data_IF_943230066216
#
_entry.id   IF_943230066216
#
_cell.length_a   1.000
_cell.length_b   1.000
_cell.length_c   1.000
_cell.angle_alpha   90.00
_cell.angle_beta   90.00
_cell.angle_gamma   90.00
#
_symmetry.space_group_name_H-M   'P 1'
#
loop_
_entity.id
_entity.type
_entity.pdbx_description
1 polymer ?
#
# COMPACT_ATOMS: atom_id res chain seq x y z
N UNK A 1 -9.36 12.16 -23.15
CA UNK A 1 -9.84 11.21 -21.82
C UNK A 1 -8.77 11.90 -20.52
N UNK A 2 -9.29 11.56 -19.56
CA UNK A 2 -8.45 11.87 -18.10
C UNK A 2 -7.96 10.60 -17.19
N UNK A 3 -6.62 10.15 -17.15
CA UNK A 3 -6.64 8.55 -16.20
C UNK A 3 -6.85 9.91 -14.62
N UNK A 4 -7.25 9.33 -13.92
CA UNK A 4 -6.82 9.52 -12.44
C UNK A 4 -5.97 8.57 -11.57
N UNK A 5 -5.03 9.03 -10.88
CA UNK A 5 -4.04 7.76 -10.05
C UNK A 5 -4.55 8.94 -8.27
N UNK A 6 -5.47 7.61 -7.55
CA UNK A 6 -5.20 8.41 -6.25
C UNK A 6 -5.29 7.55 -5.68
N UNK A 7 -4.20 8.45 -4.18
CA UNK A 7 -3.34 8.01 -3.13
C UNK A 7 -4.29 8.62 -1.73
N UNK A 8 -3.79 7.68 -0.98
CA UNK A 8 -4.02 8.21 0.23
C UNK A 8 -4.50 9.44 0.80
N UNK A 9 -3.80 10.73 0.76
CA UNK A 9 -3.97 11.74 0.75
C UNK A 9 -5.24 12.27 -0.01
N UNK A 10 -6.09 11.73 -0.79
CA UNK A 10 -7.51 11.80 -1.39
C UNK A 10 -8.45 11.45 -0.30
N UNK A 11 -8.37 10.70 0.55
CA UNK A 11 -9.41 10.32 1.18
C UNK A 11 -9.02 11.11 3.07
N UNK A 12 -7.69 11.13 2.96
CA UNK A 12 -7.42 12.40 4.19
C UNK A 12 -7.84 13.90 3.77
N UNK A 13 -8.03 13.90 2.48
CA UNK A 13 -8.36 15.37 1.97
C UNK A 13 -10.19 15.38 2.75
N UNK A 14 -11.06 13.92 2.12
CA UNK A 14 -12.06 13.84 2.77
C UNK A 14 -12.60 13.81 3.96
N UNK A 15 -11.55 13.86 4.56
CA UNK A 15 -11.52 13.73 6.16
C UNK A 15 -12.28 12.39 6.74
N UNK A 16 -11.36 11.39 5.66
CA UNK A 16 -11.13 10.03 6.13
C UNK A 16 -10.07 9.70 7.42
N UNK A 17 -10.09 8.54 8.31
CA UNK A 17 -9.23 8.35 8.97
C UNK A 17 -8.50 6.80 8.76
N UNK A 18 -7.67 7.64 7.43
CA UNK A 18 -6.91 6.60 6.59
C UNK A 18 -5.37 5.81 6.71
N UNK A 19 -4.98 7.24 8.03
CA UNK A 19 -3.45 7.44 7.96
C UNK A 19 -2.79 5.72 8.39
N UNK A 20 -2.16 5.16 8.30
CA UNK A 20 -1.29 4.34 9.04
C UNK A 20 -1.86 4.36 10.59
N UNK A 21 -1.10 5.39 10.79
CA UNK A 21 -2.24 6.16 12.62
C UNK A 21 -2.98 5.98 12.99
N UNK A 22 -3.86 5.95 12.08
CA UNK A 22 -5.36 5.58 12.64
C UNK A 22 -5.65 4.04 12.22
N UNK A 23 -4.88 3.48 11.91
CA UNK A 23 -5.12 1.91 12.14
C UNK A 23 -4.24 1.63 13.50
N UNK A 24 -2.94 1.76 13.16
CA UNK A 24 -2.56 1.57 14.96
C UNK A 24 -3.29 2.27 15.96
N UNK A 25 -4.46 3.02 15.73
CA UNK A 25 -5.59 3.60 17.12
C UNK A 25 -6.30 2.59 16.92
N UNK A 26 -6.65 1.98 16.07
CA UNK A 26 -7.39 0.71 15.83
C UNK A 26 -7.20 -0.52 16.69
N UNK A 27 -6.12 -0.58 16.07
CA UNK A 27 -5.45 -1.86 16.61
C UNK A 27 -4.84 -1.77 18.39
N UNK A 28 -4.39 -0.72 19.00
CA UNK A 28 -4.60 -0.35 20.74
C UNK A 28 -6.04 -0.13 21.55
N UNK A 29 -7.12 -0.02 20.65
CA UNK A 29 -8.22 -0.35 20.79
C UNK A 29 -9.08 -1.96 20.93
N UNK A 30 -8.34 -3.12 20.13
CA UNK A 30 -9.19 -3.69 19.59
C UNK A 30 -8.31 -4.98 19.95
N UNK A 31 -6.79 -4.62 20.02
CA UNK A 31 -6.41 -5.98 20.57
C UNK A 31 -4.82 -5.10 20.79
N UNK A 32 -4.38 -5.05 22.09
CA UNK A 32 -3.67 -4.24 22.57
C UNK A 32 -2.15 -5.30 22.34
N UNK A 33 -2.30 -6.21 22.91
CA UNK A 33 -0.92 -7.41 23.02
C UNK A 33 -0.42 -7.28 22.27
N UNK A 34 -1.66 -7.79 20.83
CA UNK A 34 -0.83 -8.04 19.14
C UNK A 34 -0.24 -6.78 19.20
N UNK A 35 -0.61 -5.87 19.19
CA UNK A 35 -0.11 -4.20 18.77
C UNK A 35 1.58 -4.60 19.28
N UNK A 36 1.38 -4.32 20.57
CA UNK A 36 3.15 -4.77 21.41
C UNK A 36 3.79 -5.19 20.82
N UNK A 37 3.29 -6.85 20.66
CA UNK A 37 4.13 -7.72 20.49
C UNK A 37 4.30 -7.67 18.34
N UNK A 38 3.81 -6.98 17.56
CA UNK A 38 3.79 -6.52 16.69
C UNK A 38 4.85 -5.11 16.64
N UNK A 39 5.00 -4.39 17.48
CA UNK A 39 5.62 -3.25 17.22
C UNK A 39 6.83 -3.38 18.22
N UNK A 40 7.34 -4.55 19.24
CA UNK A 40 8.76 -5.57 19.70
C UNK A 40 9.64 -5.68 18.50
N UNK A 41 8.78 -5.93 17.08
CA UNK A 41 9.95 -6.38 15.86
C UNK A 41 10.51 -5.16 15.54
N UNK A 42 10.09 -4.27 15.88
CA UNK A 42 10.57 -2.85 15.29
C UNK A 42 11.87 -2.15 16.16
N UNK A 43 11.65 -2.57 17.56
CA UNK A 43 12.30 -2.34 18.42
C UNK A 43 11.24 -0.95 18.96
N UNK A 44 10.04 -0.88 18.74
CA UNK A 44 8.72 0.24 19.41
C UNK A 44 8.24 -0.43 21.01
N UNK A 45 8.68 0.33 21.73
CA UNK A 45 8.05 0.17 22.89
C UNK A 45 7.39 0.60 23.54
N UNK A 46 5.91 0.31 24.30
CA UNK A 46 5.13 1.47 24.82
C UNK A 46 5.45 2.69 25.45
N UNK A 47 6.39 3.10 26.33
CA UNK A 47 6.71 4.13 26.74
C UNK A 47 7.35 5.01 25.50
N UNK A 48 7.62 4.48 24.49
CA UNK A 48 8.40 5.55 23.27
C UNK A 48 6.83 6.68 22.87
N UNK A 49 7.46 7.84 22.22
CA UNK A 49 6.49 9.19 22.18
C UNK A 49 5.93 8.49 20.78
N UNK A 50 5.06 8.99 20.43
CA UNK A 50 4.02 8.91 19.44
C UNK A 50 4.92 9.13 18.17
N UNK A 51 5.33 10.15 18.27
CA UNK A 51 5.99 11.10 17.12
C UNK A 51 7.82 9.80 16.70
N UNK A 52 8.09 9.40 17.61
CA UNK A 52 9.39 8.46 17.51
C UNK A 52 8.69 6.93 17.14
N UNK A 53 7.44 6.36 17.15
CA UNK A 53 6.66 5.46 16.81
C UNK A 53 6.24 5.78 15.30
N UNK A 54 5.68 6.38 15.10
CA UNK A 54 5.35 7.19 13.52
C UNK A 54 6.60 6.91 12.52
N UNK A 55 7.98 7.62 13.18
CA UNK A 55 9.17 7.30 12.49
C UNK A 55 9.93 6.59 11.94
N UNK A 56 10.05 5.49 12.79
CA UNK A 56 10.34 4.27 13.12
C UNK A 56 9.62 3.46 11.79
N UNK A 57 8.03 3.45 12.17
CA UNK A 57 6.96 2.18 11.45
C UNK A 57 6.02 2.98 11.05
N UNK A 58 5.17 3.36 11.42
CA UNK A 58 4.13 3.92 11.12
C UNK A 58 3.86 4.78 9.61
N UNK A 59 4.70 5.62 9.79
CA UNK A 59 4.59 6.41 8.65
C UNK A 59 5.30 6.12 7.21
N UNK A 60 5.89 4.81 7.37
CA UNK A 60 6.42 4.28 6.39
C UNK A 60 6.08 2.77 6.45
N UNK A 61 4.80 2.26 6.73
CA UNK A 61 4.70 1.19 7.05
C UNK A 61 4.69 -0.09 6.07
N UNK A 62 4.38 0.31 5.18
CA UNK A 62 4.46 -0.71 4.07
C UNK A 62 5.94 -0.94 3.55
N UNK A 63 6.57 0.39 3.31
CA UNK A 63 7.93 -0.25 3.07
C UNK A 63 8.98 -0.63 4.13
N UNK A 64 8.59 0.07 5.53
CA UNK A 64 9.40 -1.02 6.39
C UNK A 64 8.91 -2.83 6.58
N UNK A 65 7.56 -2.72 6.20
CA UNK A 65 7.04 -4.35 6.02
C UNK A 65 8.16 -4.97 5.24
N UNK A 66 8.14 -4.22 3.72
CA UNK A 66 9.02 -4.70 2.43
C UNK A 66 10.45 -4.88 2.80
N UNK A 67 10.97 -4.68 3.88
CA UNK A 67 11.89 -4.10 4.43
C UNK A 67 12.63 -4.87 5.89
N UNK A 68 12.50 -5.64 6.07
CA UNK A 68 12.71 -6.74 7.73
C UNK A 68 14.06 -6.78 7.43
N UNK A 69 14.63 -7.06 8.49
CA UNK A 69 16.18 -7.47 8.72
C UNK A 69 15.88 -8.71 9.13
N UNK A 70 15.77 -9.52 8.01
CA UNK A 70 16.20 -10.89 7.42
C UNK A 70 17.87 -11.46 8.41
N UNK A 71 18.36 -10.64 7.97
CA UNK A 71 19.94 -11.04 8.67
C UNK A 71 19.73 -11.04 9.90
N UNK A 72 19.00 -10.41 10.62
CA UNK A 72 19.06 -10.33 12.09
C UNK A 72 18.24 -11.19 12.85
N UNK A 73 17.05 -11.50 12.07
CA UNK A 73 16.13 -12.44 12.23
C UNK A 73 16.50 -13.81 11.96
N UNK A 74 17.80 -14.11 11.01
CA UNK A 74 18.15 -15.69 10.78
C UNK A 74 19.33 -15.94 11.32
N UNK A 75 19.80 -14.84 12.01
CA UNK A 75 21.23 -14.76 13.05
C UNK A 75 20.49 -14.77 14.61
N UNK A 76 19.75 -14.79 14.52
CA UNK A 76 18.67 -14.83 16.06
C UNK A 76 17.71 -16.48 16.19
N UNK A 77 17.90 -17.00 14.94
CA UNK A 77 16.75 -17.96 14.82
C UNK A 77 17.86 -19.63 14.96
N UNK A 78 18.94 -19.03 14.56
CA UNK A 78 20.31 -20.07 14.11
C UNK A 78 21.48 -19.71 15.54
N UNK A 79 21.10 -18.93 16.68
CA UNK A 79 21.46 -18.90 17.67
C UNK A 79 20.63 -19.21 18.76
N UNK A 80 19.89 -20.18 18.18
CA UNK A 80 19.20 -21.11 19.13
C UNK A 80 19.29 -22.24 19.95
N UNK A 81 19.96 -22.35 20.80
CA UNK A 81 20.46 -23.61 21.75
C UNK A 81 19.23 -24.18 22.04
N UNK A 82 18.91 -26.00 21.47
CA UNK A 82 17.95 -26.30 21.72
C UNK A 82 17.87 -28.34 22.47
N UNK A 83 19.40 -27.62 23.26
CA UNK A 83 19.86 -28.87 24.18
C UNK A 83 19.40 -30.30 23.63
N UNK A 84 19.34 -30.11 22.45
CA UNK A 84 18.85 -31.79 22.53
C UNK A 84 20.27 -32.87 22.30
N UNK A 85 19.51 -34.09 22.68
CA UNK A 85 20.59 -35.35 22.79
C UNK A 85 20.96 -35.88 21.34
N UNK A 86 20.17 -35.55 20.43
CA UNK A 86 20.21 -35.89 18.87
C UNK A 86 21.14 -34.61 18.02
N UNK A 87 21.58 -33.75 18.66
CA UNK A 87 21.83 -32.20 18.31
C UNK A 87 20.84 -32.32 17.23
N UNK A 88 21.16 -31.04 16.39
CA UNK A 88 19.79 -30.16 15.53
C UNK A 88 19.85 -30.95 14.50
N UNK A 89 19.09 -32.26 14.35
CA UNK A 89 19.26 -32.92 13.46
C UNK A 89 17.78 -33.82 13.71
N UNK A 90 16.93 -33.69 11.96
CA UNK A 90 15.46 -34.17 12.53
C UNK A 90 13.94 -33.03 12.51
N UNK A 91 14.85 -31.93 12.93
CA UNK A 91 14.10 -30.66 13.86
C UNK A 91 13.83 -29.75 12.91
N UNK A 92 14.13 -29.89 11.27
CA UNK A 92 13.78 -28.74 10.28
C UNK A 92 12.29 -28.41 10.23
N UNK A 93 11.23 -29.61 9.99
CA UNK A 93 10.41 -28.88 10.67
C UNK A 93 9.29 -28.71 11.67
N UNK A 94 9.71 -28.85 12.59
CA UNK A 94 9.41 -28.25 14.17
C UNK A 94 10.00 -26.99 14.17
N UNK A 95 11.12 -26.53 14.03
CA UNK A 95 11.38 -25.20 13.88
C UNK A 95 10.38 -24.56 12.89
N UNK A 96 10.32 -24.81 11.78
CA UNK A 96 9.45 -24.41 10.52
C UNK A 96 8.11 -24.24 11.10
N UNK A 97 7.52 -24.96 12.00
CA UNK A 97 6.18 -24.41 12.97
C UNK A 97 6.72 -23.57 13.47
N UNK A 98 7.56 -24.10 14.73
CA UNK A 98 7.85 -22.62 15.57
C UNK A 98 7.69 -21.09 15.09
N UNK A 99 8.56 -21.51 14.48
CA UNK A 99 8.87 -20.36 13.54
C UNK A 99 8.03 -19.60 12.57
N UNK A 100 7.06 -20.37 12.04
CA UNK A 100 5.80 -19.74 11.33
C UNK A 100 4.88 -19.11 12.42
N UNK A 101 4.63 -19.49 13.48
CA UNK A 101 3.87 -19.12 14.98
C UNK A 101 4.25 -17.79 14.98
N UNK A 102 5.61 -17.46 15.38
CA UNK A 102 6.12 -16.36 15.24
C UNK A 102 5.93 -14.99 14.52
N UNK A 103 6.26 -15.83 13.04
CA UNK A 103 6.26 -14.69 12.20
C UNK A 103 4.69 -14.87 11.28
N UNK A 104 3.13 -15.54 12.14
CA UNK A 104 2.17 -15.65 11.49
C UNK A 104 1.55 -14.60 11.62
N UNK A 105 2.38 -12.82 12.62
CA UNK A 105 1.24 -11.81 12.58
C UNK A 105 1.62 -11.18 11.38
N UNK A 106 1.75 -11.32 10.68
CA UNK A 106 1.79 -10.69 9.05
C UNK A 106 0.33 -10.94 8.72
N UNK A 107 -0.29 -12.57 8.57
CA UNK A 107 -1.55 -12.75 8.15
C UNK A 107 -2.51 -11.92 9.57
N UNK A 108 -2.56 -11.71 10.67
CA UNK A 108 -3.36 -11.05 11.59
C UNK A 108 -3.27 -9.60 11.50
N UNK A 109 -2.23 -9.00 11.04
CA UNK A 109 -2.05 -7.65 10.75
C UNK A 109 -2.84 -7.28 9.01
N UNK A 110 -2.79 -8.39 8.06
CA UNK A 110 -3.82 -7.83 7.26
C UNK A 110 -5.24 -8.02 7.59
N UNK A 111 -5.79 -9.17 8.22
CA UNK A 111 -7.06 -9.32 8.96
C UNK A 111 -7.67 -8.11 9.82
N UNK A 112 -6.73 -7.83 10.36
CA UNK A 112 -6.98 -6.56 11.53
C UNK A 112 -6.91 -5.10 10.19
N UNK A 113 -6.01 -5.36 9.24
CA UNK A 113 -6.34 -3.87 8.35
C UNK A 113 -7.98 -3.86 7.61
N UNK A 114 -7.73 -5.25 7.16
CA UNK A 114 -9.86 -5.43 6.98
C UNK A 114 -10.60 -4.87 7.86
N UNK A 115 -10.37 -5.41 8.98
CA UNK A 115 -11.60 -5.16 9.89
C UNK A 115 -11.36 -3.84 10.05
N UNK A 116 -10.18 -2.99 10.00
CA UNK A 116 -10.16 -1.58 10.34
C UNK A 116 -10.73 -0.57 9.39
N UNK A 117 -10.33 -0.99 8.08
CA UNK A 117 -11.26 -0.09 6.63
C UNK A 117 -12.71 -0.43 6.93
N UNK A 118 -13.08 -1.57 7.37
CA UNK A 118 -14.66 -1.81 7.45
C UNK A 118 -15.18 -0.96 8.39
N UNK A 119 -14.43 -0.12 9.35
CA UNK A 119 -14.89 0.55 10.13
C UNK A 119 -15.28 2.30 9.41
N UNK A 120 -14.59 2.39 8.58
CA UNK A 120 -14.49 3.73 8.08
C UNK A 120 -15.87 4.21 7.38
N UNK A 121 -16.18 4.91 7.93
CA UNK A 121 -17.61 5.70 7.17
C UNK A 121 -17.50 6.53 6.18
N UNK A 122 -18.01 5.64 5.04
CA UNK A 122 -17.84 7.05 3.57
C UNK A 122 -19.04 7.31 3.17
N UNK A 123 -19.94 6.81 3.56
CA UNK A 123 -21.26 7.35 3.46
C UNK A 123 -22.01 8.71 3.88
N UNK A 124 -21.15 9.09 4.82
CA UNK A 124 -21.57 10.61 5.63
C UNK A 124 -20.46 11.42 4.67
N UNK A 125 -19.91 11.12 4.12
CA UNK A 125 -18.73 12.14 3.18
C UNK A 125 -18.90 12.68 2.10
N UNK A 126 -19.08 13.62 2.17
CA UNK A 126 -19.46 14.98 1.42
C UNK A 126 -17.99 14.68 -0.04
N UNK A 127 -18.32 15.46 -1.13
CA UNK A 127 -17.76 15.65 -2.49
C UNK A 127 -16.62 16.77 -2.02
N UNK A 128 -15.38 16.65 -2.07
CA UNK A 128 -14.53 17.61 -2.19
C UNK A 128 -13.85 18.36 -3.68
N UNK A 129 -14.61 17.38 -4.75
CA UNK A 129 -14.20 18.06 -6.00
C UNK A 129 -15.06 17.85 -7.52
N UNK A 130 -15.34 19.10 -7.87
CA UNK A 130 -16.45 19.64 -9.01
C UNK A 130 -15.93 18.91 -10.18
N UNK A 131 -14.82 18.59 -10.66
CA UNK A 131 -13.56 17.78 -12.02
C UNK A 131 -14.56 16.53 -11.58
N UNK A 132 -14.36 15.52 -10.73
CA UNK A 132 -14.72 14.18 -10.70
C UNK A 132 -16.14 14.08 -10.77
N UNK A 133 -16.45 13.56 -11.74
CA UNK A 133 -17.79 13.45 -12.30
C UNK A 133 -17.97 11.49 -13.16
N UNK A 134 -19.17 11.16 -12.52
CA UNK A 134 -19.62 9.92 -13.25
C UNK A 134 -19.41 9.99 -15.02
N UNK A 135 -20.70 10.90 -15.16
CA UNK A 135 -20.39 11.44 -16.60
C UNK A 135 -19.35 11.50 -17.64
N UNK A 136 -18.51 11.83 -17.01
CA UNK A 136 -17.30 12.31 -17.67
C UNK A 136 -16.71 10.96 -18.32
N UNK A 137 -16.68 9.83 -18.07
CA UNK A 137 -16.33 8.73 -18.85
C UNK A 137 -14.69 8.45 -18.39
N UNK A 138 -14.66 8.61 -17.60
CA UNK A 138 -12.56 8.94 -17.13
C UNK A 138 -12.64 7.62 -16.49
N UNK A 139 -11.34 7.43 -16.37
CA UNK A 139 -10.37 6.01 -15.47
C UNK A 139 -9.88 6.38 -14.59
N UNK A 140 -9.87 5.54 -13.48
CA UNK A 140 -9.02 5.81 -11.99
C UNK A 140 -8.22 4.42 -11.74
N UNK A 141 -7.02 4.90 -11.17
CA UNK A 141 -6.55 3.74 -10.86
C UNK A 141 -6.69 4.32 -8.91
N UNK A 142 -6.93 3.68 -8.18
CA UNK A 142 -7.03 3.82 -6.81
C UNK A 142 -5.92 2.84 -6.36
N UNK A 143 -5.26 3.43 -5.21
CA UNK A 143 -4.40 3.00 -4.26
C UNK A 143 -4.46 3.03 -3.12
N UNK A 144 -5.98 3.50 -2.55
CA UNK A 144 -6.70 3.17 -1.31
C UNK A 144 -7.47 2.08 -1.23
N UNK A 145 -7.40 1.59 -0.43
CA UNK A 145 -8.18 0.26 0.22
C UNK A 145 -9.62 0.87 0.28
N UNK A 146 -9.87 2.01 0.08
CA UNK A 146 -11.80 2.35 0.64
C UNK A 146 -12.03 2.67 -0.73
N UNK A 147 -13.78 2.59 -0.87
CA UNK A 147 -14.73 2.88 -2.06
C UNK A 147 -14.62 4.46 -1.90
N UNK A 148 -14.28 5.39 -1.85
CA UNK A 148 -14.18 6.68 -1.66
C UNK A 148 -14.84 7.69 -3.42
N UNK A 149 -14.08 7.11 -4.42
CA UNK A 149 -14.32 7.37 -5.58
C UNK A 149 -16.28 6.79 -5.86
N UNK A 150 -16.43 5.82 -5.61
CA UNK A 150 -17.97 5.13 -5.91
C UNK A 150 -18.91 5.64 -4.93
N UNK A 151 -18.43 5.35 -3.97
CA UNK A 151 -19.39 5.84 -2.88
C UNK A 151 -19.81 7.34 -2.60
N UNK A 152 -18.58 8.02 -3.08
CA UNK A 152 -19.31 9.88 -2.98
C UNK A 152 -19.48 10.43 -3.82
N UNK A 153 -18.65 9.94 -5.28
CA UNK A 153 -19.12 10.49 -6.14
C UNK A 153 -19.94 9.92 -7.35
N UNK A 154 -20.35 8.49 -6.98
CA UNK A 154 -20.79 7.46 -8.18
C UNK A 154 -19.96 7.14 -9.00
N UNK A 155 -18.84 6.89 -8.87
CA UNK A 155 -18.35 6.68 -10.29
C UNK A 155 -18.68 5.16 -10.37
N UNK A 156 -18.71 4.42 -11.71
CA UNK A 156 -19.00 3.07 -11.57
C UNK A 156 -17.71 2.34 -11.46
N UNK A 157 -17.76 0.90 -10.97
CA UNK A 157 -16.74 0.18 -10.63
C UNK A 157 -15.92 -0.06 -11.60
N UNK A 158 -16.76 -0.48 -13.21
CA UNK A 158 -15.62 -0.55 -14.36
C UNK A 158 -14.94 0.56 -14.43
N UNK A 159 -15.04 1.52 -13.76
CA UNK A 159 -13.79 2.90 -14.46
C UNK A 159 -12.80 2.90 -13.34
N UNK A 160 -13.04 1.87 -12.46
CA UNK A 160 -12.11 2.43 -11.41
C UNK A 160 -11.54 0.75 -11.06
N UNK A 161 -9.82 0.88 -10.71
CA UNK A 161 -9.00 -0.04 -10.86
C UNK A 161 -7.76 -0.19 -9.56
N UNK A 162 -8.37 -0.94 -8.63
CA UNK A 162 -8.25 -1.38 -7.01
C UNK A 162 -6.28 -2.03 -7.60
N UNK A 163 -5.80 -1.28 -7.28
CA UNK A 163 -4.54 -2.04 -7.45
C UNK A 163 -4.07 -2.50 -6.01
N UNK A 164 -4.42 -1.98 -4.66
CA UNK A 164 -4.09 -2.68 -3.63
C UNK A 164 -5.18 -3.91 -2.65
N UNK A 165 -6.21 -3.89 -4.15
CA UNK A 165 -7.18 -4.82 -3.29
C UNK A 165 -8.33 -3.73 -2.90
N UNK A 166 -9.62 -4.21 -2.40
CA UNK A 166 -10.76 -3.21 -1.72
C UNK A 166 -11.58 -4.65 -1.08
N UNK A 167 -12.43 -3.95 -0.14
CA UNK A 167 -13.02 -4.68 0.73
C UNK A 167 -14.64 -5.26 0.06
N UNK A 168 -14.34 -5.05 -1.26
CA UNK A 168 -15.55 -5.52 -1.95
C UNK A 168 -15.23 -7.27 -2.31
N UNK A 169 -16.70 -7.50 -2.59
CA UNK A 169 -16.74 -9.16 -2.75
C UNK A 169 -15.80 -9.45 -4.33
N UNK A 170 -15.58 -8.99 -5.07
CA UNK A 170 -15.04 -9.58 -6.25
C UNK A 170 -13.69 -8.44 -6.74
N UNK A 171 -12.88 -8.12 -5.85
CA UNK A 171 -11.69 -7.91 -5.27
C UNK A 171 -11.02 -8.73 -4.41
N UNK A 172 -9.45 -8.39 -4.95
CA UNK A 172 -8.69 -9.55 -4.12
C UNK A 172 -8.77 -8.43 -2.65
N UNK A 173 -8.61 -9.70 -1.81
CA UNK A 173 -8.21 -8.65 -0.22
C UNK A 173 -7.22 -8.09 -0.53
N UNK A 174 -7.27 -6.90 0.26
CA UNK A 174 -6.53 -6.32 0.78
C UNK A 174 -5.21 -6.81 1.08
N UNK A 175 -3.82 -6.22 0.15
CA UNK A 175 -2.12 -7.07 0.52
C UNK A 175 -1.60 -5.58 1.22
N UNK A 176 -1.18 -5.66 2.65
CA UNK A 176 -0.53 -5.07 2.72
C UNK A 176 1.01 -5.19 2.76
N UNK A 177 1.77 -4.47 2.22
CA UNK A 177 3.46 -4.40 2.45
C UNK A 177 3.50 -4.87 0.73
N UNK A 178 4.51 -4.77 0.67
CA UNK A 178 5.02 -4.67 -0.93
C UNK A 178 6.01 -5.94 -1.08
N UNK A 179 6.16 -7.07 -1.03
CA UNK A 179 7.50 -8.10 -1.39
C UNK A 179 8.01 -7.74 -2.09
N UNK A 180 9.81 -7.97 -2.19
CA UNK A 180 10.70 -7.71 -2.29
C UNK A 180 11.61 -8.84 -3.66
N UNK A 181 10.97 -8.71 -4.66
CA UNK A 181 11.18 -10.41 -5.43
C UNK A 181 12.99 -10.59 -5.03
N UNK A 182 14.02 -9.24 -5.27
CA UNK A 182 15.37 -9.95 -5.32
C UNK A 182 15.79 -10.22 -3.65
N UNK A 183 14.97 -10.05 -3.00
CA UNK A 183 15.05 -10.68 -1.69
C UNK A 183 14.44 -11.84 -1.32
N UNK A 184 13.36 -12.28 -2.16
CA UNK A 184 13.00 -13.06 -2.29
C UNK A 184 13.78 -14.53 -3.06
N UNK A 185 14.78 -14.08 -4.07
CA UNK A 185 15.72 -14.44 -4.87
C UNK A 185 16.83 -14.57 -3.48
N UNK A 186 17.65 -13.76 -2.76
CA UNK A 186 18.39 -13.74 -1.87
C UNK A 186 18.30 -15.04 -0.71
N UNK A 187 17.26 -15.02 -0.45
CA UNK A 187 16.72 -15.72 0.79
C UNK A 187 16.95 -17.77 -0.02
N UNK A 188 16.13 -17.33 -1.11
CA UNK A 188 16.29 -18.85 -1.70
C UNK A 188 17.68 -19.09 -2.30
N UNK A 189 18.55 -18.24 -2.07
CA UNK A 189 20.37 -18.22 -2.33
C UNK A 189 20.83 -18.94 -1.15
N UNK A 190 20.04 -18.47 0.12
CA UNK A 190 20.67 -18.08 1.67
C UNK A 190 20.36 -20.12 1.86
N UNK A 191 19.06 -20.55 1.52
CA UNK A 191 18.57 -21.62 1.44
C UNK A 191 19.12 -23.06 0.70
N UNK A 192 19.81 -22.66 -0.39
CA UNK A 192 19.97 -23.56 -1.00
C UNK A 192 21.77 -23.46 -0.50
N UNK A 193 22.11 -22.53 -0.20
CA UNK A 193 23.38 -23.00 0.64
C UNK A 193 22.87 -23.88 2.35
N UNK A 194 23.01 -23.32 3.01
CA UNK A 194 22.27 -24.31 3.71
C UNK A 194 21.84 -25.82 3.60
N UNK A 195 21.34 -26.15 2.79
CA UNK A 195 20.88 -27.22 2.13
C UNK A 195 22.01 -28.19 1.57
N UNK A 196 22.81 -27.40 1.09
CA UNK A 196 24.47 -27.81 0.29
C UNK A 196 25.09 -28.38 2.33
N UNK A 197 25.24 -27.40 3.22
CA UNK A 197 25.25 -28.00 4.60
C UNK A 197 24.74 -28.82 5.10
N UNK A 198 23.80 -29.30 5.04
CA UNK A 198 22.83 -29.86 6.03
C UNK A 198 22.55 -29.04 7.44
N UNK A 199 22.41 -27.72 6.99
CA UNK A 199 21.63 -26.94 8.43
C UNK A 199 20.08 -26.50 8.50
N UNK A 200 19.74 -27.54 9.21
CA UNK A 200 18.29 -27.50 9.59
C UNK A 200 17.56 -26.56 10.23
N UNK A 201 18.15 -25.77 10.75
CA UNK A 201 17.86 -24.46 11.33
C UNK A 201 17.93 -23.38 10.35
N UNK A 202 18.99 -23.31 9.91
CA UNK A 202 18.89 -22.00 8.73
C UNK A 202 17.95 -22.45 7.58
N UNK A 203 17.65 -23.57 6.71
CA UNK A 203 16.23 -23.98 6.72
C UNK A 203 15.45 -23.83 6.75
N UNK A 204 14.99 -24.01 8.17
CA UNK A 204 13.87 -23.62 8.38
C UNK A 204 13.58 -22.21 8.55
N UNK A 205 14.42 -21.38 8.98
CA UNK A 205 13.81 -20.17 9.30
C UNK A 205 13.60 -19.19 7.85
N UNK A 206 14.64 -19.47 6.78
CA UNK A 206 14.83 -19.21 5.84
C UNK A 206 13.12 -19.53 4.93
N UNK A 207 12.61 -20.86 5.27
CA UNK A 207 11.54 -20.95 4.62
C UNK A 207 10.47 -19.76 5.18
N UNK A 208 10.58 -19.77 6.20
CA UNK A 208 9.77 -18.77 6.90
C UNK A 208 9.63 -17.14 6.18
N UNK A 209 10.79 -16.68 6.19
CA UNK A 209 11.48 -15.72 6.06
C UNK A 209 11.09 -15.80 4.57
N UNK A 210 11.08 -16.29 3.45
CA UNK A 210 10.61 -16.63 2.21
C UNK A 210 8.80 -16.47 2.19
N UNK A 211 8.86 -17.29 3.22
CA UNK A 211 6.75 -17.39 3.05
C UNK A 211 6.69 -15.94 3.36
N UNK A 212 7.21 -15.24 4.63
CA UNK A 212 6.54 -14.16 4.57
C UNK A 212 6.61 -12.52 3.49
N UNK A 213 7.70 -12.94 3.00
CA UNK A 213 8.02 -11.84 1.42
C UNK A 213 6.71 -12.66 0.36
N UNK A 214 6.77 -13.81 0.29
CA UNK A 214 5.45 -14.29 -0.73
C UNK A 214 4.29 -13.68 -0.12
N UNK A 215 3.89 -13.81 1.37
CA UNK A 215 2.37 -13.06 1.84
C UNK A 215 2.33 -11.68 1.41
N UNK A 216 3.30 -11.07 1.46
CA UNK A 216 3.61 -9.71 1.35
C UNK A 216 3.53 -9.14 -0.07
N UNK A 217 4.06 -9.97 -1.01
CA UNK A 217 4.32 -10.01 -2.39
C UNK A 217 3.14 -9.12 -3.07
N UNK A 218 3.33 -7.81 -3.62
CA UNK A 218 2.32 -7.25 -4.66
C UNK A 218 2.62 -7.71 -5.65
N UNK A 219 2.20 -8.48 -6.32
CA UNK A 219 2.59 -8.96 -8.39
C UNK A 219 2.07 -7.47 -8.70
N UNK A 220 2.96 -6.43 -9.59
CA UNK A 220 2.77 -5.33 -10.44
C UNK A 220 1.65 -6.29 -11.70
N UNK A 221 2.39 -7.51 -11.95
CA UNK A 221 2.08 -8.22 -13.41
C UNK A 221 0.10 -8.82 -12.65
N UNK A 222 -0.31 -8.50 -11.70
CA UNK A 222 -1.32 -9.39 -11.17
C UNK A 222 -2.59 -8.22 -11.55
N UNK A 223 -2.52 -7.13 -12.02
CA UNK A 223 -3.00 -5.70 -12.23
C UNK A 223 -2.77 -5.38 -13.62
N UNK A 224 -1.09 -5.72 -14.20
CA UNK A 224 -1.08 -5.85 -15.46
C UNK A 224 -2.62 -6.05 -16.76
N UNK A 225 -3.22 -6.53 -16.35
CA UNK A 225 -4.66 -7.33 -17.51
C UNK A 225 -5.32 -5.85 -16.89
N UNK A 226 -5.56 -5.23 -15.91
CA UNK A 226 -6.28 -4.38 -15.58
C UNK A 226 -6.00 -3.19 -16.50
N UNK A 227 -4.66 -2.44 -16.23
CA UNK A 227 -4.39 -1.74 -16.65
C UNK A 227 -3.81 -1.45 -17.99
N UNK A 228 -3.72 -2.65 -19.10
CA UNK A 228 -3.79 -2.53 -20.14
C UNK A 228 -4.87 -2.09 -20.75
N UNK A 229 -6.10 -1.97 -20.46
CA UNK A 229 -7.35 -1.09 -20.49
C UNK A 229 -6.93 0.11 -20.60
N UNK A 230 -5.84 1.22 -20.16
CA UNK A 230 -5.24 2.12 -20.48
C UNK A 230 -4.84 2.06 -22.05
N UNK A 231 -4.21 1.11 -22.67
CA UNK A 231 -3.70 1.14 -23.75
C UNK A 231 -4.86 1.25 -24.85
N UNK A 232 -6.25 0.90 -24.80
CA UNK A 232 -7.10 0.78 -25.45
C UNK A 232 -7.75 2.32 -25.91
N UNK A 233 -7.46 3.20 -24.69
CA UNK A 233 -8.03 4.49 -24.28
C UNK A 233 -7.17 5.90 -25.11
N UNK A 234 -7.74 6.38 -25.44
CA UNK A 234 -6.99 8.03 -25.50
C UNK A 234 -6.72 8.55 -24.60
N UNK A 235 -5.85 8.86 -23.97
CA UNK A 235 -5.39 9.73 -22.65
C UNK A 235 -4.79 10.83 -22.40
N UNK A 236 -5.28 12.15 -22.60
CA UNK A 236 -4.84 12.88 -22.83
C UNK A 236 -3.82 13.80 -21.71
N UNK A 237 -4.30 13.41 -20.39
CA UNK A 237 -3.97 13.63 -19.28
C UNK A 237 -4.18 12.54 -17.96
N UNK A 238 -2.86 12.77 -17.36
CA UNK A 238 -2.98 11.59 -16.04
C UNK A 238 -3.12 12.55 -14.74
N UNK A 239 -3.82 12.45 -13.78
CA UNK A 239 -3.38 13.52 -12.43
C UNK A 239 -3.62 12.50 -11.23
N UNK A 240 -2.21 12.84 -10.96
CA UNK A 240 -1.56 11.99 -9.91
C UNK A 240 -2.10 13.10 -8.50
N UNK A 241 -3.15 11.91 -7.39
CA UNK A 241 -4.16 13.04 -6.34
C UNK A 241 -3.52 12.45 -5.27
N UNK A 242 -3.03 12.93 -4.33
CA UNK A 242 -2.70 12.21 -3.05
C UNK A 242 -2.06 11.24 -2.88
N UNK A 243 -1.11 11.25 -3.73
CA UNK A 243 -0.26 9.81 -3.69
C UNK A 243 1.12 10.67 -3.39
N UNK A 244 2.20 9.64 -2.41
CA UNK A 244 3.38 10.11 -1.99
C UNK A 244 4.84 10.17 -3.24
N UNK A 245 4.34 9.66 -4.22
CA UNK A 245 5.22 9.29 -5.52
C UNK A 245 6.67 9.00 -4.80
N UNK A 246 6.88 8.15 -4.09
CA UNK A 246 7.57 8.05 -3.15
C UNK A 246 7.79 6.22 -3.21
N UNK A 247 9.12 5.59 -3.07
CA UNK A 247 9.19 3.93 -2.86
C UNK A 247 8.85 3.05 -3.83
N UNK A 248 8.17 2.04 -3.32
CA UNK A 248 7.46 0.99 -4.11
C UNK A 248 6.59 0.79 -5.44
N UNK A 249 5.94 2.12 -5.07
CA UNK A 249 4.45 2.06 -6.35
C UNK A 249 5.15 2.91 -7.39
N UNK A 250 6.42 3.70 -7.78
CA UNK A 250 6.63 3.93 -8.97
C UNK A 250 7.29 3.09 -10.05
N UNK A 251 7.21 1.87 -10.03
CA UNK A 251 7.23 1.40 -11.20
C UNK A 251 5.71 0.97 -11.97
N UNK A 252 4.74 1.21 -11.18
CA UNK A 252 3.53 1.21 -11.84
C UNK A 252 3.70 3.18 -12.53
N UNK A 253 4.07 3.92 -12.60
CA UNK A 253 4.14 5.17 -13.13
C UNK A 253 4.66 5.00 -14.25
N UNK A 254 5.69 4.32 -14.45
CA UNK A 254 6.54 3.89 -15.98
C UNK A 254 5.88 2.79 -16.36
N UNK A 255 4.97 2.32 -16.69
CA UNK A 255 4.17 1.24 -16.86
C UNK A 255 3.25 1.83 -17.25
N UNK A 256 2.52 2.52 -16.75
CA UNK A 256 1.12 3.41 -17.13
C UNK A 256 1.41 4.58 -17.68
N UNK A 257 3.19 5.38 -17.83
CA UNK A 257 3.18 5.96 -19.21
C UNK A 257 3.74 5.52 -20.59
N UNK A 258 4.26 3.94 -20.44
CA UNK A 258 3.73 3.55 -21.89
C UNK A 258 2.48 2.61 -21.92
N UNK A 259 2.09 2.67 -21.51
CA UNK A 259 0.63 2.43 -21.94
C UNK A 259 -0.32 3.19 -22.36
N UNK A 260 0.27 4.60 -21.93
CA UNK A 260 -0.51 5.90 -22.52
C UNK A 260 0.37 6.50 -23.79
N UNK A 261 0.94 5.80 -24.00
CA UNK A 261 2.03 5.74 -25.31
C UNK A 261 2.80 7.25 -25.31
N UNK A 262 2.77 7.44 -23.95
CA UNK A 262 4.16 8.52 -23.55
C UNK A 262 3.71 10.08 -24.22
N UNK A 263 2.40 10.13 -24.54
CA UNK A 263 1.51 11.40 -24.74
C UNK A 263 0.82 12.16 -24.04
N UNK A 264 0.84 11.58 -22.88
CA UNK A 264 -0.34 12.90 -21.33
C UNK A 264 0.33 13.28 -21.19
N UNK A 265 -0.10 14.52 -20.36
CA UNK A 265 0.49 15.43 -19.37
C UNK A 265 0.08 14.98 -18.16
N UNK A 266 1.26 14.89 -17.61
CA UNK A 266 0.93 14.69 -16.29
C UNK A 266 0.87 15.21 -15.00
N UNK A 267 -0.13 15.48 -14.01
CA UNK A 267 -0.52 17.01 -13.47
C UNK A 267 -0.36 16.22 -12.03
N UNK A 268 0.56 17.09 -11.36
CA UNK A 268 1.12 16.58 -9.92
C UNK A 268 -0.08 17.39 -8.75
N UNK A 269 -1.08 17.07 -8.33
CA UNK A 269 -1.70 17.63 -7.28
C UNK A 269 -1.05 17.90 -5.84
N UNK A 270 -0.59 18.73 -5.40
CA UNK A 270 0.80 19.00 -4.45
C UNK A 270 -0.59 19.51 -3.24
N UNK A 271 -0.02 19.24 -1.92
CA UNK A 271 -0.61 19.79 -0.75
C UNK A 271 0.51 20.80 0.20
N UNK A 272 1.85 19.95 -0.12
CA UNK A 272 2.96 20.62 0.84
C UNK A 272 3.96 21.83 -0.81
N UNK A 273 4.09 22.80 -0.57
CA UNK A 273 5.15 23.31 -1.64
C UNK A 273 6.63 23.11 -1.20
N UNK A 274 6.88 22.42 -0.12
CA UNK A 274 8.12 22.18 -0.08
C UNK A 274 8.18 20.25 -0.76
N UNK A 275 7.50 19.78 -0.66
CA UNK A 275 7.61 18.15 -1.64
C UNK A 275 7.13 18.32 -2.76
N UNK A 276 6.62 19.48 -3.67
CA UNK A 276 6.12 19.37 -4.82
C UNK A 276 7.50 19.07 -5.67
N UNK A 277 8.76 19.64 -5.43
CA UNK A 277 9.36 19.63 -6.89
C UNK A 277 10.63 18.06 -6.20
N UNK A 278 10.44 17.67 -5.43
CA UNK A 278 10.63 15.88 -4.98
C UNK A 278 9.84 15.00 -5.74
N UNK A 279 8.75 15.26 -5.75
CA UNK A 279 7.50 14.65 -6.09
C UNK A 279 7.70 14.77 -8.30
N UNK A 280 8.09 15.62 -8.43
CA UNK A 280 8.65 16.53 -9.63
C UNK A 280 9.45 15.20 -10.44
N UNK A 281 10.73 15.31 -9.37
CA UNK A 281 11.98 14.41 -9.59
C UNK A 281 11.72 13.05 -9.49
N UNK A 282 10.65 12.66 -8.81
CA UNK A 282 10.63 10.94 -8.69
C UNK A 282 9.97 10.83 -10.37
N UNK A 283 8.96 11.55 -10.47
CA UNK A 283 8.36 10.91 -11.96
C UNK A 283 9.22 11.14 -13.32
N UNK A 284 10.07 12.00 -12.86
CA UNK A 284 11.56 12.06 -13.73
C UNK A 284 12.21 10.93 -13.92
N UNK A 285 12.80 10.45 -12.73
CA UNK A 285 13.51 9.59 -12.30
C UNK A 285 12.89 7.88 -12.95
N UNK A 286 11.35 8.18 -13.01
CA UNK A 286 10.83 6.82 -13.29
C UNK A 286 10.31 7.19 -14.73
N UNK A 287 11.24 8.21 -15.52
CA UNK A 287 11.58 8.06 -16.58
C UNK A 287 10.45 9.12 -17.62
N UNK A 288 9.25 9.94 -16.99
CA UNK A 288 8.63 10.60 -17.35
C UNK A 288 9.25 11.84 -17.57
N UNK A 289 8.70 12.31 -19.15
CA UNK A 289 9.48 13.65 -19.88
C UNK A 289 8.86 14.97 -18.75
N UNK A 290 9.91 15.72 -18.50
CA UNK A 290 9.85 17.02 -17.19
C UNK A 290 8.67 18.17 -18.00
N UNK A 291 9.10 18.17 -19.17
CA UNK A 291 7.58 19.38 -20.55
C UNK A 291 6.48 18.55 -20.53
N UNK A 292 6.36 17.28 -19.91
CA UNK A 292 4.69 16.48 -19.36
C UNK A 292 4.38 17.14 -18.49
N UNK A 293 5.50 17.21 -17.54
CA UNK A 293 4.85 17.39 -15.67
C UNK A 293 4.54 18.91 -15.87
N UNK A 294 3.36 18.57 -15.24
CA UNK A 294 2.34 19.87 -14.91
C UNK A 294 2.15 19.98 -13.63
N UNK A 295 2.40 21.26 -12.21
CA UNK A 295 2.46 21.27 -10.92
C UNK A 295 0.95 21.86 -10.82
N UNK A 296 0.06 21.10 -9.64
CA UNK A 296 -1.02 22.18 -9.49
C UNK A 296 -1.55 21.88 -8.12
N UNK A 297 -2.24 23.06 -6.87
CA UNK A 297 -2.19 23.25 -5.94
C UNK A 297 -3.43 22.15 -5.73
N UNK A 298 -3.17 22.01 -4.54
CA UNK A 298 -4.39 20.76 -3.91
C UNK A 298 -5.24 21.71 -3.79
N UNK A 299 -5.38 23.61 -3.40
CA UNK A 299 -6.45 24.15 -2.98
C UNK A 299 -7.39 24.50 -4.60
N UNK A 300 -6.52 24.13 -5.59
CA UNK A 300 -7.28 24.56 -6.98
C UNK A 300 -7.84 23.11 -6.96
N UNK A 301 -7.58 21.62 -6.72
CA UNK A 301 -8.05 20.76 -7.33
C UNK A 301 -9.44 20.45 -6.55
N UNK A 302 -9.20 20.73 -5.13
CA UNK A 302 -10.72 20.66 -4.06
C UNK A 302 -11.17 21.90 -4.07
N UNK A 303 -12.07 22.29 -4.69
CA UNK A 303 -12.97 23.10 -5.24
C UNK A 303 -13.97 23.06 -4.21
N UNK A 304 -14.34 22.00 -4.05
CA UNK A 304 -15.96 22.33 -2.98
C UNK A 304 -15.54 22.30 -1.58
N UNK A 305 -15.35 23.21 -1.21
CA UNK A 305 -14.75 23.55 0.34
C UNK A 305 -15.71 23.93 1.06
N UNK A 306 -16.88 24.48 0.65
CA UNK A 306 -18.15 24.96 1.12
C UNK A 306 -19.23 23.72 1.15
N UNK A 307 -19.60 23.68 3.22
CA UNK A 307 -20.50 22.50 2.89
C UNK A 307 -21.81 22.35 2.38
N UNK A 308 -22.34 23.53 1.98
CA UNK A 308 -23.71 23.82 1.46
C UNK A 308 -23.77 23.43 -0.36
N UNK A 309 -22.41 23.85 -0.75
CA UNK A 309 -22.09 23.63 -2.33
C UNK A 309 -21.55 22.06 -2.76
N UNK A 310 -20.90 21.54 -1.58
CA UNK A 310 -20.88 20.14 -1.42
C UNK A 310 -21.71 19.34 -1.16
N UNK A 311 -23.01 19.87 -0.08
CA UNK A 311 -23.84 18.74 0.13
C UNK A 311 -24.84 18.90 -1.31
N UNK A 312 -25.13 20.20 -2.07
CA UNK A 312 -25.60 20.35 -3.76
C UNK A 312 -24.90 19.55 -4.50
N UNK A 313 -23.95 19.30 -4.54
CA UNK A 313 -23.10 18.52 -5.66
C UNK A 313 -23.23 16.74 -5.31
N UNK A 314 -23.27 16.46 -3.81
CA UNK A 314 -23.70 15.04 -2.98
C UNK A 314 -25.20 14.74 -3.72
N UNK A 315 -26.18 15.97 -3.73
CA UNK A 315 -27.51 15.54 -4.24
C UNK A 315 -27.59 15.43 -6.00
N UNK A 316 -26.74 15.97 -6.55
CA UNK A 316 -26.64 15.81 -7.55
C UNK A 316 -26.83 14.55 -8.33
N UNK A 317 -25.09 14.29 -7.47
CA UNK A 317 -24.48 12.82 -7.93
C UNK A 317 -25.65 11.49 -7.41
N UNK A 318 -26.05 11.96 -6.78
CA UNK A 318 -26.78 10.68 -6.09
C UNK A 318 -28.42 10.50 -7.23
N UNK A 319 -29.04 11.77 -7.48
CA UNK A 319 -30.22 11.92 -8.41
C UNK A 319 -30.32 12.00 -9.87
N UNK A 320 -28.73 12.59 -10.29
CA UNK A 320 -28.48 12.77 -11.62
C UNK A 320 -29.49 14.23 -12.38
N UNK A 321 -29.26 15.04 -11.90
CA UNK A 321 -29.60 16.30 -12.38
C UNK A 321 -28.66 16.94 -13.24
#
# INVERSE_FOLDING_TARGET
>A
MKLYIIGNGFDIAHGLPTQYWDFRKYLEKVDYDFLCAFEMHYDIYPNMSDEAKKNLLWNELETNLANIDEDIIIENAISIEMDLESGDVGIEDTLYEYFTEEYQYIKKLAIYLKRWIRTIRIRDTLPKVSQIDKLKHNLYINFNYTATLETVYGISDSSVIHIHGSLRDYTVDPVLGHGNLERIEAIEEKKKKAEEYFDEKQISICKVVRDYYRTTLKYINRYMPDLYRISREDISEIMVVGHSLAGIDMPYFSEIDALSRKKANWTIVWFDPNKKEVMKQSLIDAGIDAGRIILQSANEFYDLQDEEVAKRKAFEIKHGF
#
